data_IF_215786046590
#
_entry.id   IF_215786046590
#
_cell.length_a   1.000
_cell.length_b   1.000
_cell.length_c   1.000
_cell.angle_alpha   90.00
_cell.angle_beta   90.00
_cell.angle_gamma   90.00
#
_symmetry.space_group_name_H-M   'P 1'
#
loop_
_entity.id
_entity.type
_entity.pdbx_description
1 polymer ?
#
# COMPACT_ATOMS: atom_id res chain seq x y z
N UNK A 1 -32.39 -18.30 -18.05
CA UNK A 1 -32.89 -16.97 -18.68
C UNK A 1 -32.57 -15.57 -18.31
N UNK A 2 -32.34 -15.59 -17.17
CA UNK A 2 -32.04 -14.34 -16.34
C UNK A 2 -30.44 -14.15 -16.18
N UNK A 3 -29.59 -15.17 -16.03
CA UNK A 3 -28.04 -15.24 -15.87
C UNK A 3 -27.32 -14.48 -17.25
N UNK A 4 -28.19 -14.91 -18.82
CA UNK A 4 -27.76 -14.60 -19.96
C UNK A 4 -28.05 -12.75 -19.56
N UNK A 5 -29.27 -12.30 -19.32
CA UNK A 5 -29.33 -10.82 -19.19
C UNK A 5 -28.60 -10.05 -18.37
N UNK A 6 -28.02 -10.60 -17.39
CA UNK A 6 -27.23 -10.29 -16.28
C UNK A 6 -25.91 -9.97 -16.40
N UNK A 7 -25.31 -10.88 -17.51
CA UNK A 7 -23.99 -11.24 -18.27
C UNK A 7 -23.90 -9.91 -19.03
N UNK A 8 -25.25 -9.87 -19.80
CA UNK A 8 -25.12 -8.96 -21.17
C UNK A 8 -25.22 -7.58 -20.39
N UNK A 9 -26.20 -7.08 -19.28
CA UNK A 9 -26.09 -5.92 -18.92
C UNK A 9 -24.37 -5.49 -18.13
N UNK A 10 -23.70 -6.33 -17.41
CA UNK A 10 -22.23 -6.29 -17.19
C UNK A 10 -21.38 -6.15 -18.01
N UNK A 11 -21.61 -6.42 -19.53
CA UNK A 11 -20.66 -6.55 -20.59
C UNK A 11 -21.09 -4.81 -20.78
N UNK A 12 -21.99 -4.55 -20.78
CA UNK A 12 -22.40 -2.98 -21.21
C UNK A 12 -21.53 -1.74 -20.32
N UNK A 13 -21.98 -2.14 -18.94
CA UNK A 13 -21.66 -1.40 -17.81
C UNK A 13 -20.51 -1.33 -17.20
N UNK A 14 -19.76 -2.81 -17.12
CA UNK A 14 -18.66 -2.77 -16.54
C UNK A 14 -17.48 -1.75 -16.71
N UNK A 15 -16.73 -0.92 -16.19
CA UNK A 15 -16.15 0.23 -15.88
C UNK A 15 -14.14 -0.29 -16.33
N UNK A 16 -13.82 -1.52 -15.36
CA UNK A 16 -13.21 -3.01 -15.31
C UNK A 16 -12.77 -3.44 -16.49
N UNK A 17 -11.74 -3.09 -16.96
CA UNK A 17 -11.71 -3.67 -19.21
C UNK A 17 -11.20 -5.37 -18.69
N UNK A 18 -10.72 -5.91 -17.65
CA UNK A 18 -10.71 -7.30 -16.95
C UNK A 18 -12.01 -7.93 -16.79
N UNK A 19 -12.48 -7.46 -16.47
CA UNK A 19 -14.27 -7.39 -16.22
C UNK A 19 -15.02 -7.69 -17.25
N UNK A 20 -14.91 -6.72 -18.26
CA UNK A 20 -15.57 -6.25 -19.55
C UNK A 20 -15.00 -7.66 -20.18
N UNK A 21 -14.09 -7.99 -20.23
CA UNK A 21 -13.42 -9.03 -21.28
C UNK A 21 -13.96 -10.50 -20.89
N UNK A 22 -13.45 -10.66 -19.64
CA UNK A 22 -14.29 -11.82 -19.03
C UNK A 22 -15.45 -12.01 -19.24
N UNK A 23 -16.60 -11.08 -19.09
CA UNK A 23 -18.16 -11.53 -19.53
C UNK A 23 -18.41 -11.46 -20.79
N UNK A 24 -17.66 -10.62 -21.90
CA UNK A 24 -17.80 -11.02 -23.14
C UNK A 24 -17.43 -12.55 -23.49
N UNK A 25 -15.96 -12.92 -23.40
CA UNK A 25 -15.81 -14.36 -22.87
C UNK A 25 -17.19 -15.31 -22.75
N UNK A 26 -17.34 -15.32 -21.21
CA UNK A 26 -18.95 -16.22 -20.94
C UNK A 26 -20.03 -16.02 -21.75
N UNK A 27 -19.96 -14.83 -22.29
CA UNK A 27 -21.23 -14.58 -23.08
C UNK A 27 -21.34 -15.12 -24.58
N UNK A 28 -19.87 -15.03 -25.10
CA UNK A 28 -19.87 -15.60 -26.42
C UNK A 28 -19.83 -17.27 -26.28
N UNK A 29 -19.55 -17.75 -25.35
CA UNK A 29 -19.47 -19.28 -25.07
C UNK A 29 -21.09 -19.74 -24.33
N UNK A 30 -21.48 -18.54 -24.12
CA UNK A 30 -23.59 -19.25 -23.29
C UNK A 30 -23.92 -18.63 -24.61
N UNK A 31 -23.78 -18.10 -25.85
CA UNK A 31 -23.94 -18.39 -27.37
C UNK A 31 -23.82 -19.69 -28.22
N UNK A 32 -23.34 -20.11 -27.53
CA UNK A 32 -22.80 -21.44 -28.20
C UNK A 32 -21.81 -21.53 -29.35
N UNK A 33 -20.84 -20.16 -29.00
CA UNK A 33 -19.63 -20.33 -29.93
C UNK A 33 -18.52 -20.86 -29.65
N UNK A 34 -17.70 -21.71 -30.74
CA UNK A 34 -16.70 -22.21 -30.78
C UNK A 34 -15.28 -21.70 -29.68
N UNK A 35 -14.87 -22.38 -28.40
CA UNK A 35 -13.14 -21.34 -28.20
C UNK A 35 -12.56 -20.69 -29.82
N UNK A 36 -12.16 -21.48 -30.75
CA UNK A 36 -11.53 -20.98 -31.60
C UNK A 36 -11.79 -19.86 -32.35
N UNK A 37 -13.37 -19.17 -32.40
CA UNK A 37 -14.37 -18.23 -32.82
C UNK A 37 -13.79 -17.22 -31.99
N UNK A 38 -14.02 -17.75 -30.91
CA UNK A 38 -13.72 -16.73 -29.72
C UNK A 38 -12.24 -15.91 -29.25
N UNK A 39 -11.15 -16.94 -30.05
CA UNK A 39 -10.06 -16.58 -29.65
C UNK A 39 -9.09 -15.73 -30.85
N UNK A 40 -10.04 -16.03 -32.13
CA UNK A 40 -10.06 -15.34 -33.79
C UNK A 40 -10.55 -14.16 -33.33
N UNK A 41 -11.75 -13.84 -32.90
CA UNK A 41 -12.49 -12.51 -32.54
C UNK A 41 -11.84 -12.01 -31.57
N UNK A 42 -11.48 -12.37 -30.84
CA UNK A 42 -10.99 -11.58 -29.18
C UNK A 42 -9.55 -10.88 -29.19
N UNK A 43 -8.63 -11.70 -30.08
CA UNK A 43 -6.94 -12.19 -30.14
C UNK A 43 -6.40 -12.22 -28.58
N UNK A 44 -7.12 -13.43 -28.18
CA UNK A 44 -6.36 -14.19 -26.89
C UNK A 44 -6.23 -15.33 -27.03
N UNK A 45 -5.41 -16.42 -26.53
CA UNK A 45 -4.65 -17.74 -26.07
C UNK A 45 -6.19 -18.50 -25.85
N UNK A 46 -6.65 -19.65 -26.33
CA UNK A 46 -7.17 -20.26 -25.91
C UNK A 46 -7.13 -20.92 -24.53
N UNK A 47 -6.28 -21.43 -24.17
CA UNK A 47 -6.03 -21.53 -22.35
C UNK A 47 -6.99 -20.24 -21.95
N UNK A 48 -6.45 -18.98 -22.17
CA UNK A 48 -7.03 -17.67 -21.35
C UNK A 48 -8.76 -17.96 -21.64
N UNK A 49 -9.27 -17.98 -23.04
CA UNK A 49 -10.48 -18.57 -23.18
C UNK A 49 -11.14 -20.11 -21.49
N UNK A 50 -10.65 -21.13 -21.84
CA UNK A 50 -10.74 -21.72 -21.07
C UNK A 50 -10.52 -21.85 -19.77
N UNK A 51 -9.60 -20.96 -19.20
CA UNK A 51 -9.37 -20.79 -17.83
C UNK A 51 -10.85 -19.80 -17.51
N UNK A 52 -11.28 -18.78 -18.24
CA UNK A 52 -12.25 -17.95 -17.72
C UNK A 52 -13.42 -18.42 -17.62
N UNK A 53 -13.85 -19.66 -18.65
CA UNK A 53 -14.88 -20.39 -18.37
C UNK A 53 -14.75 -21.22 -17.58
N UNK A 54 -13.83 -22.24 -16.88
CA UNK A 54 -13.71 -22.83 -16.22
C UNK A 54 -14.03 -21.89 -14.93
N UNK A 55 -13.45 -20.91 -14.76
CA UNK A 55 -13.74 -20.18 -13.70
C UNK A 55 -15.01 -19.33 -13.22
N UNK A 56 -15.31 -19.61 -14.20
CA UNK A 56 -17.15 -18.99 -14.47
C UNK A 56 -17.85 -19.85 -14.41
N UNK A 57 -17.91 -20.81 -14.47
CA UNK A 57 -18.18 -22.54 -14.00
C UNK A 57 -18.50 -22.92 -12.84
N UNK A 58 -16.76 -22.25 -11.80
CA UNK A 58 -16.65 -22.98 -10.53
C UNK A 58 -17.09 -22.08 -9.97
N UNK A 59 -17.22 -20.64 -9.81
CA UNK A 59 -17.05 -19.65 -9.08
C UNK A 59 -18.43 -18.41 -9.40
N UNK A 60 -19.14 -18.54 -10.44
CA UNK A 60 -19.92 -17.73 -11.21
C UNK A 60 -19.58 -16.33 -11.64
N UNK A 61 -20.07 -15.34 -11.37
CA UNK A 61 -20.46 -14.15 -11.25
C UNK A 61 -18.77 -13.45 -10.64
N UNK A 62 -18.71 -14.13 -9.64
CA UNK A 62 -17.25 -13.64 -9.16
C UNK A 62 -15.56 -13.80 -9.72
N UNK A 63 -15.56 -14.69 -10.53
CA UNK A 63 -14.90 -15.06 -11.45
C UNK A 63 -14.05 -14.16 -12.66
N UNK A 64 -15.25 -13.35 -12.89
CA UNK A 64 -15.18 -12.25 -13.49
C UNK A 64 -14.73 -10.69 -12.99
N UNK A 65 -14.78 -10.59 -11.86
CA UNK A 65 -13.79 -9.27 -11.11
C UNK A 65 -12.44 -9.68 -11.29
N UNK A 66 -11.22 -9.09 -11.33
CA UNK A 66 -9.87 -9.06 -11.61
C UNK A 66 -9.22 -9.23 -10.14
N UNK A 67 -8.74 -10.34 -10.07
CA UNK A 67 -8.03 -10.75 -8.51
C UNK A 67 -6.64 -9.97 -8.37
N UNK A 68 -6.86 -8.34 -8.11
CA UNK A 68 -5.74 -7.84 -7.96
C UNK A 68 -4.83 -8.22 -6.71
N UNK A 69 -3.96 -8.86 -6.89
CA UNK A 69 -2.89 -9.16 -5.98
C UNK A 69 -2.00 -7.80 -5.81
N UNK A 70 -2.43 -7.49 -4.44
CA UNK A 70 -1.36 -6.30 -4.28
C UNK A 70 0.11 -6.79 -4.52
N UNK A 71 0.82 -5.92 -4.72
CA UNK A 71 2.06 -6.77 -5.40
C UNK A 71 2.89 -6.67 -3.74
N UNK A 72 4.60 -7.45 -4.13
CA UNK A 72 5.23 -7.64 -2.55
C UNK A 72 5.44 -6.99 -1.92
N UNK A 73 4.42 -7.23 -0.36
CA UNK A 73 4.02 -6.00 0.74
C UNK A 73 5.55 -5.32 1.37
N UNK A 74 5.56 -4.43 1.23
CA UNK A 74 6.87 -3.40 1.80
C UNK A 74 7.66 -3.66 2.57
N UNK A 75 8.96 -3.76 2.35
CA UNK A 75 9.91 -4.12 3.85
C UNK A 75 9.91 -3.47 4.66
N UNK A 76 9.36 -2.43 4.83
CA UNK A 76 9.35 -1.66 5.48
C UNK A 76 7.96 -1.21 6.24
N UNK A 77 7.51 -1.43 7.29
CA UNK A 77 6.12 -1.40 7.75
C UNK A 77 5.86 -0.16 8.08
N UNK A 78 4.70 0.43 8.27
CA UNK A 78 4.09 2.19 7.68
C UNK A 78 4.08 2.61 9.21
N UNK A 79 4.24 1.70 10.23
CA UNK A 79 4.85 1.92 11.94
C UNK A 79 5.87 2.69 12.05
N UNK A 80 7.16 1.84 11.42
CA UNK A 80 8.40 1.79 11.58
C UNK A 80 8.56 3.40 10.77
N UNK A 81 8.31 3.46 9.97
CA UNK A 81 8.02 4.55 8.82
C UNK A 81 7.96 5.86 9.69
N UNK A 82 6.61 5.07 10.35
CA UNK A 82 6.27 6.22 11.07
C UNK A 82 7.26 6.81 12.55
N UNK A 83 7.38 6.09 12.84
CA UNK A 83 8.56 6.37 14.08
C UNK A 83 9.67 7.06 13.60
N UNK A 84 10.51 6.60 12.18
CA UNK A 84 11.41 7.26 12.32
C UNK A 84 10.97 8.40 11.56
N UNK A 85 10.26 9.45 11.21
CA UNK A 85 9.44 10.18 10.81
C UNK A 85 9.68 10.98 12.33
N UNK A 86 9.37 10.36 13.56
CA UNK A 86 8.95 11.07 14.35
C UNK A 86 10.63 11.23 15.34
N UNK A 87 11.40 10.74 15.31
CA UNK A 87 12.32 10.67 15.43
C UNK A 87 13.27 11.97 15.00
N UNK A 88 13.01 11.74 13.44
CA UNK A 88 13.49 13.16 12.89
C UNK A 88 12.88 14.30 13.03
N UNK A 89 11.31 14.24 13.05
CA UNK A 89 11.22 16.21 13.25
C UNK A 89 11.44 16.12 14.90
N UNK A 90 12.13 15.59 15.67
CA UNK A 90 12.71 15.97 17.33
C UNK A 90 14.12 16.66 16.90
N UNK A 91 14.62 17.28 18.10
CA UNK A 91 15.84 18.04 17.86
C UNK A 91 16.64 16.79 18.54
N UNK A 92 17.93 16.94 17.68
CA UNK A 92 19.22 16.33 18.63
C UNK A 92 19.25 16.40 19.77
N UNK A 93 19.29 18.01 20.22
CA UNK A 93 19.47 18.50 21.60
C UNK A 93 18.55 17.46 22.82
N UNK A 94 17.09 17.18 22.17
CA UNK A 94 16.04 17.01 23.42
C UNK A 94 16.93 15.48 23.28
N UNK A 95 17.57 14.23 22.64
CA UNK A 95 18.31 13.68 22.54
C UNK A 95 19.19 13.41 24.15
N UNK A 96 19.83 14.33 24.48
CA UNK A 96 20.75 14.24 25.01
C UNK A 96 22.29 14.36 23.90
N UNK A 97 21.93 14.37 23.17
CA UNK A 97 22.99 14.60 21.46
C UNK A 97 23.88 15.85 21.50
N UNK A 98 24.43 16.27 22.37
CA UNK A 98 24.95 17.83 22.54
C UNK A 98 26.05 18.12 21.58
N UNK A 99 26.19 17.36 20.61
CA UNK A 99 27.00 17.77 19.75
C UNK A 99 26.26 18.71 17.95
N UNK A 100 25.47 18.31 18.15
CA UNK A 100 24.56 19.04 16.81
C UNK A 100 23.35 19.45 16.97
N UNK A 101 23.10 20.46 16.53
CA UNK A 101 21.65 21.58 16.38
C UNK A 101 20.48 20.77 15.26
N UNK A 102 21.10 20.06 14.35
CA UNK A 102 20.33 19.57 13.00
C UNK A 102 20.19 17.80 13.13
N UNK A 103 19.77 17.18 12.29
CA UNK A 103 19.95 15.62 11.79
C UNK A 103 20.25 15.82 10.46
N UNK A 104 21.56 15.11 10.36
CA UNK A 104 22.14 14.72 8.98
C UNK A 104 21.57 13.41 8.63
N UNK A 105 21.91 13.03 7.58
CA UNK A 105 20.80 11.71 7.14
C UNK A 105 21.95 10.38 7.47
N UNK A 106 23.09 10.63 7.51
CA UNK A 106 24.02 9.55 8.02
C UNK A 106 23.92 9.39 9.76
N UNK A 107 23.74 10.65 10.46
CA UNK A 107 23.71 10.89 12.24
C UNK A 107 22.32 9.96 12.34
N UNK A 108 21.53 10.58 11.56
CA UNK A 108 20.01 9.82 12.10
C UNK A 108 20.05 8.26 11.58
N UNK A 109 20.86 7.85 9.97
CA UNK A 109 21.19 6.54 10.30
C UNK A 109 21.88 5.54 11.22
N UNK A 110 22.84 6.16 12.14
CA UNK A 110 23.47 5.86 13.35
C UNK A 110 22.20 5.44 14.58
N UNK A 111 21.58 6.99 14.27
CA UNK A 111 20.82 6.58 15.97
C UNK A 111 19.70 5.82 15.72
N UNK A 112 18.87 5.57 14.55
CA UNK A 112 17.80 4.32 14.38
C UNK A 112 18.81 2.88 14.45
N UNK A 113 19.71 2.75 14.40
CA UNK A 113 20.68 1.35 14.71
C UNK A 113 20.78 1.27 16.21
N UNK A 114 21.41 2.22 16.94
CA UNK A 114 21.94 2.42 18.49
C UNK A 114 20.58 2.56 19.04
N UNK A 115 19.26 2.43 18.67
CA UNK A 115 18.05 2.98 19.32
C UNK A 115 17.00 1.26 18.68
N UNK A 116 17.84 0.32 18.00
CA UNK A 116 17.23 -1.13 17.46
C UNK A 116 16.13 -0.75 16.87
N UNK A 117 15.86 0.30 16.28
CA UNK A 117 14.63 0.72 15.38
C UNK A 117 14.71 -0.30 14.11
N UNK A 118 15.83 -0.18 13.60
CA UNK A 118 15.63 -1.11 12.24
C UNK A 118 17.57 -1.68 12.39
N UNK A 119 17.82 -2.67 11.95
CA UNK A 119 18.82 -3.57 11.91
C UNK A 119 20.11 -3.00 10.75
N UNK A 120 19.46 -2.62 9.77
CA UNK A 120 20.07 -1.70 8.64
C UNK A 120 19.28 -0.78 8.10
N UNK A 121 19.54 0.32 7.42
CA UNK A 121 18.92 1.15 6.97
C UNK A 121 20.09 1.76 6.10
N UNK A 122 19.44 2.09 4.07
CA UNK A 122 20.50 2.58 3.47
C UNK A 122 19.65 4.00 3.61
N UNK A 123 21.05 4.94 3.39
CA UNK A 123 20.35 6.77 3.21
C UNK A 123 19.53 6.90 2.33
N UNK A 124 19.36 6.36 1.10
CA UNK A 124 18.25 6.41 0.05
C UNK A 124 16.70 5.98 0.68
N UNK A 125 17.05 4.84 1.27
CA UNK A 125 15.47 4.75 2.09
C UNK A 125 14.81 5.25 2.85
N UNK A 126 16.18 5.87 3.91
CA UNK A 126 15.90 7.23 5.00
C UNK A 126 15.32 8.55 4.53
N UNK A 127 16.28 8.94 3.27
CA UNK A 127 15.51 9.74 2.20
C UNK A 127 14.39 9.89 1.47
N UNK A 128 13.93 8.59 1.21
CA UNK A 128 12.42 8.80 0.66
C UNK A 128 11.69 8.53 1.64
N UNK A 129 11.53 7.92 2.76
CA UNK A 129 10.70 7.76 3.91
C UNK A 129 10.87 9.21 4.80
N UNK A 130 11.45 10.20 4.68
CA UNK A 130 11.00 11.58 5.21
C UNK A 130 10.96 12.95 4.16
N UNK A 131 10.78 12.53 2.55
CA UNK A 131 10.10 13.20 1.46
C UNK A 131 8.84 12.75 1.39
N UNK A 132 8.56 11.54 1.50
CA UNK A 132 7.19 11.25 2.00
C UNK A 132 6.68 12.13 2.66
N UNK A 133 7.20 11.69 3.94
CA UNK A 133 6.71 12.34 5.35
C UNK A 133 7.20 13.44 5.44
N UNK A 134 7.17 14.60 4.38
CA UNK A 134 7.29 16.49 4.10
C UNK A 134 8.44 16.69 5.15
N UNK A 135 9.78 16.09 6.17
CA UNK A 135 9.98 16.29 7.01
C UNK A 135 11.09 17.38 5.99
N UNK A 136 11.29 18.66 6.50
CA UNK A 136 12.64 19.68 5.92
C UNK A 136 13.52 19.73 7.08
N UNK A 137 14.49 20.17 6.87
CA UNK A 137 15.32 20.43 7.64
C UNK A 137 16.30 21.44 7.11
N UNK A 138 15.02 22.57 6.82
CA UNK A 138 15.71 23.69 6.26
C UNK A 138 15.87 24.38 7.50
N UNK A 139 17.17 25.10 7.62
CA UNK A 139 17.49 26.42 8.51
C UNK A 139 16.71 26.83 8.56
N UNK A 140 15.37 27.34 9.32
CA UNK A 140 15.35 28.49 9.67
C UNK A 140 15.74 28.95 10.72
N UNK A 141 16.50 30.13 10.54
CA UNK A 141 16.89 31.37 11.10
C UNK A 141 15.45 31.83 12.15
N UNK A 142 15.18 31.20 13.30
CA UNK A 142 14.11 31.73 13.92
C UNK A 142 14.30 31.34 15.36
N UNK A 143 14.58 32.60 16.18
CA UNK A 143 15.14 32.71 17.94
C UNK A 143 14.36 31.83 18.72
N UNK A 144 13.61 31.01 18.41
CA UNK A 144 12.64 30.59 19.43
C UNK A 144 13.14 28.63 18.97
N UNK A 145 13.78 28.49 19.87
CA UNK A 145 14.19 27.21 20.40
C UNK A 145 13.36 27.09 21.72
N UNK A 146 12.63 26.18 21.77
CA UNK A 146 11.58 25.59 22.93
C UNK A 146 12.31 24.92 23.43
N UNK A 147 12.60 25.46 25.23
CA UNK A 147 13.30 24.44 26.28
C UNK A 147 12.37 23.42 26.95
N UNK A 148 11.34 23.07 26.44
CA UNK A 148 10.71 22.23 27.10
C UNK A 148 11.20 20.69 27.59
N UNK A 149 11.95 20.44 28.95
CA UNK A 149 12.55 19.21 29.02
C UNK A 149 11.76 17.84 28.71
N UNK A 150 10.20 18.27 29.07
CA UNK A 150 9.10 17.02 28.92
C UNK A 150 8.51 16.55 27.19
N UNK A 151 9.08 17.24 26.55
CA UNK A 151 8.56 16.90 25.12
C UNK A 151 8.97 15.87 24.68
N UNK A 152 9.63 14.94 24.72
CA UNK A 152 10.40 13.88 24.87
C UNK A 152 8.80 12.69 25.40
N UNK A 153 8.62 12.86 27.01
CA UNK A 153 7.59 12.46 28.10
C UNK A 153 6.42 12.60 26.54
N UNK A 154 6.08 13.77 26.83
CA UNK A 154 4.86 14.16 25.71
C UNK A 154 4.59 13.14 24.48
N UNK A 155 6.07 13.27 23.92
CA UNK A 155 5.66 12.19 22.42
C UNK A 155 5.66 10.76 22.63
N UNK A 156 6.04 10.16 23.59
CA UNK A 156 6.00 9.04 23.98
C UNK A 156 4.74 8.60 24.38
N UNK A 157 4.56 9.82 25.45
CA UNK A 157 2.70 9.10 25.33
C UNK A 157 1.47 9.38 24.89
N UNK A 158 1.53 10.21 23.57
CA UNK A 158 1.02 10.01 22.11
C UNK A 158 1.38 9.11 22.14
N UNK A 159 2.26 8.13 21.57
CA UNK A 159 2.41 7.00 20.61
C UNK A 159 1.73 6.09 21.41
N UNK A 160 1.57 5.96 22.68
CA UNK A 160 0.88 4.95 23.74
C UNK A 160 -1.01 5.01 23.85
N UNK A 161 -1.34 6.02 23.61
CA UNK A 161 -2.98 6.22 23.32
C UNK A 161 -3.81 5.62 22.25
N UNK A 162 -3.25 5.15 21.99
CA UNK A 162 -3.80 4.58 20.12
C UNK A 162 -3.73 2.65 20.05
N UNK A 163 -3.59 2.01 21.80
CA UNK A 163 -3.49 0.64 22.29
C UNK A 163 -5.37 0.61 22.00
N UNK A 164 -6.24 0.66 21.77
CA UNK A 164 -7.51 -0.40 21.83
C UNK A 164 -8.24 0.15 20.54
N UNK A 165 -8.16 -0.33 19.42
CA UNK A 165 -9.61 -0.61 19.00
C UNK A 165 -9.29 -1.67 17.82
N UNK A 166 -9.26 -3.00 18.02
CA UNK A 166 -9.20 -4.13 17.55
C UNK A 166 -11.13 -3.74 17.38
N UNK A 167 -11.31 -4.06 15.98
CA UNK A 167 -12.83 -4.09 15.75
C UNK A 167 -12.26 -5.83 15.20
N UNK A 168 -13.72 -6.89 15.85
CA UNK A 168 -14.01 -7.88 15.44
C UNK A 168 -14.14 -8.11 13.96
N UNK A 169 -13.95 -8.55 12.97
CA UNK A 169 -14.26 -8.90 11.52
C UNK A 169 -15.82 -9.84 11.85
N UNK A 170 -16.63 -9.42 11.69
CA UNK A 170 -17.75 -9.80 11.77
C UNK A 170 -18.08 -10.90 10.18
N UNK A 171 -18.53 -11.98 10.28
CA UNK A 171 -19.01 -12.81 8.99
C UNK A 171 -20.02 -13.52 9.72
#
# INVERSE_FOLDING_TARGET
MDEGRRLQRISRTAKDPVRLRRAIVVLMSAQGQAVKDITSLMQVSEDYVRDVIHAFNERGFDALDPKWSGGRPKTISDRVREHIRLIARTSPADWNIAAFSTWSLAKLATHLVERQVMPRISRETLRRILREGKVSWQATTTWKASNDPDFIAKMHRASWRCTTHRRPTDG
#
